data_IF_727775704356
#
_entry.id   IF_727775704356
#
_cell.length_a   1.000
_cell.length_b   1.000
_cell.length_c   1.000
_cell.angle_alpha   90.00
_cell.angle_beta   90.00
_cell.angle_gamma   90.00
#
_symmetry.space_group_name_H-M   'P 1'
#
loop_
_entity.id
_entity.type
_entity.pdbx_description
1 polymer ?
#
# COMPACT_ATOMS: atom_id res chain seq x y z
N UNK A 1 36.88 78.17 -12.41
CA UNK A 1 36.33 76.91 -13.00
C UNK A 1 37.25 75.49 -12.24
N UNK A 2 35.71 74.98 -11.59
CA UNK A 2 35.60 73.59 -11.18
C UNK A 2 34.45 73.19 -10.66
N UNK A 3 33.52 72.80 -11.48
CA UNK A 3 32.55 72.16 -10.82
C UNK A 3 31.78 71.30 -11.79
N UNK A 4 32.21 70.71 -13.34
CA UNK A 4 31.76 70.42 -13.85
C UNK A 4 32.00 68.56 -14.12
N UNK A 5 33.32 68.51 -13.04
CA UNK A 5 33.89 67.22 -12.83
C UNK A 5 33.36 66.67 -11.72
N UNK A 6 32.74 66.96 -11.01
CA UNK A 6 32.75 66.15 -9.68
C UNK A 6 30.45 65.23 -10.29
N UNK A 7 30.07 65.61 -10.68
CA UNK A 7 28.49 65.91 -11.28
C UNK A 7 28.72 64.25 -11.89
N UNK A 8 29.87 64.14 -13.15
CA UNK A 8 30.10 62.92 -13.95
C UNK A 8 30.63 61.48 -13.44
N UNK A 9 31.28 61.98 -12.44
CA UNK A 9 32.18 60.42 -11.30
C UNK A 9 30.59 60.44 -10.76
N UNK A 10 30.01 61.22 -10.21
CA UNK A 10 28.77 60.16 -9.22
C UNK A 10 27.76 59.88 -10.47
N UNK A 11 27.27 60.17 -11.17
CA UNK A 11 26.18 60.05 -12.21
C UNK A 11 26.69 58.18 -12.74
N UNK A 12 27.91 58.39 -12.92
CA UNK A 12 28.84 57.09 -13.31
C UNK A 12 28.37 56.04 -12.32
N UNK A 13 28.55 56.34 -11.60
CA UNK A 13 29.04 55.51 -10.09
C UNK A 13 27.11 54.64 -9.87
N UNK A 14 25.96 55.58 -9.91
CA UNK A 14 24.65 54.96 -9.91
C UNK A 14 24.56 54.17 -11.31
N UNK A 15 25.12 54.83 -12.14
CA UNK A 15 24.89 53.47 -13.75
C UNK A 15 25.17 52.40 -13.44
N UNK A 16 26.62 52.10 -12.56
CA UNK A 16 27.34 50.98 -12.20
C UNK A 16 26.23 50.14 -11.69
N UNK A 17 26.02 50.74 -10.39
CA UNK A 17 25.01 49.90 -9.50
C UNK A 17 23.52 49.82 -10.19
N UNK A 18 23.13 50.60 -10.97
CA UNK A 18 21.93 49.93 -11.47
C UNK A 18 21.60 49.10 -12.39
N UNK A 19 22.84 49.05 -12.78
CA UNK A 19 23.43 47.42 -13.84
C UNK A 19 23.66 46.60 -13.39
N UNK A 20 24.13 46.26 -11.86
CA UNK A 20 24.40 45.33 -11.51
C UNK A 20 23.01 45.06 -10.54
N UNK A 21 22.47 45.76 -9.63
CA UNK A 21 21.43 45.27 -9.49
C UNK A 21 20.13 45.00 -10.49
N UNK A 22 20.06 45.23 -11.97
CA UNK A 22 19.26 44.74 -12.62
C UNK A 22 19.67 43.16 -13.19
N UNK A 23 21.01 43.24 -13.46
CA UNK A 23 21.37 42.02 -13.42
C UNK A 23 21.46 40.66 -12.61
N UNK A 24 21.20 41.36 -11.33
CA UNK A 24 20.68 40.18 -10.16
C UNK A 24 18.92 39.92 -10.44
N UNK A 25 18.46 40.60 -10.86
CA UNK A 25 16.99 40.70 -11.29
C UNK A 25 16.98 39.43 -12.07
N UNK A 26 17.88 39.01 -13.27
CA UNK A 26 17.87 38.30 -14.78
C UNK A 26 18.28 36.85 -14.00
N UNK A 27 18.81 36.67 -12.68
CA UNK A 27 18.66 35.38 -12.32
C UNK A 27 17.54 34.42 -11.84
N UNK A 28 17.32 34.13 -13.47
CA UNK A 28 16.20 32.87 -12.88
C UNK A 28 16.43 32.41 -12.10
N UNK A 29 15.53 32.15 -10.89
CA UNK A 29 15.93 30.66 -9.83
C UNK A 29 15.11 30.17 -10.97
N UNK A 30 16.08 29.46 -11.83
CA UNK A 30 16.07 28.10 -12.01
C UNK A 30 15.97 26.69 -10.70
N UNK A 31 14.26 26.71 -10.60
CA UNK A 31 14.32 25.80 -10.17
C UNK A 31 14.72 24.34 -9.78
N UNK A 32 15.23 23.38 -9.51
CA UNK A 32 16.06 22.35 -9.48
C UNK A 32 14.51 21.42 -9.36
N UNK A 33 14.72 20.46 -10.77
CA UNK A 33 13.60 19.91 -10.56
C UNK A 33 13.67 18.71 -9.13
N UNK A 34 11.92 18.62 -8.39
CA UNK A 34 12.00 17.49 -7.55
C UNK A 34 12.46 16.39 -7.48
N UNK A 35 12.36 15.85 -9.14
CA UNK A 35 12.61 14.31 -9.32
C UNK A 35 10.88 13.58 -8.96
N UNK A 36 10.14 14.25 -8.25
CA UNK A 36 8.56 13.45 -7.68
C UNK A 36 7.93 12.90 -9.28
N UNK A 37 7.41 11.95 -8.72
CA UNK A 37 6.40 11.73 -10.06
C UNK A 37 5.20 12.07 -9.51
N UNK A 38 4.21 12.89 -9.85
CA UNK A 38 2.94 13.09 -9.51
C UNK A 38 1.87 12.56 -10.46
N UNK A 39 0.77 12.09 -9.78
CA UNK A 39 -0.46 11.91 -10.57
C UNK A 39 -1.47 13.15 -11.34
N UNK A 40 -1.23 13.05 -12.78
CA UNK A 40 -2.11 13.97 -13.59
C UNK A 40 -3.33 14.27 -13.23
N UNK A 41 -4.09 13.51 -12.51
CA UNK A 41 -5.72 13.82 -12.12
C UNK A 41 -5.74 13.55 -10.36
N UNK A 42 -5.15 13.86 -9.68
CA UNK A 42 -5.10 13.58 -8.13
C UNK A 42 -4.69 12.01 -8.08
N UNK A 43 -4.51 11.30 -6.57
CA UNK A 43 -3.92 10.15 -6.37
C UNK A 43 -4.77 8.92 -6.92
N UNK A 44 -4.65 8.22 -8.02
CA UNK A 44 -5.18 7.18 -8.60
C UNK A 44 -5.75 6.44 -7.46
N UNK A 45 -6.95 5.92 -6.94
CA UNK A 45 -8.14 4.91 -6.47
C UNK A 45 -7.75 3.42 -6.74
N UNK A 46 -7.65 2.82 -5.74
CA UNK A 46 -7.80 1.05 -6.26
C UNK A 46 -8.31 0.27 -5.19
N UNK A 47 -9.47 -0.62 -5.71
CA UNK A 47 -9.99 -1.35 -4.49
C UNK A 47 -9.75 -2.53 -4.67
N UNK A 48 -8.91 -3.00 -3.69
CA UNK A 48 -9.21 -4.80 -3.38
C UNK A 48 -10.15 -5.47 -2.59
N UNK A 49 -10.80 -6.62 -3.51
CA UNK A 49 -11.53 -7.16 -2.76
C UNK A 49 -11.36 -8.45 -1.56
N UNK A 50 -11.70 -7.84 -0.02
CA UNK A 50 -10.81 -8.31 0.34
C UNK A 50 -11.64 -10.02 0.93
N UNK A 51 -12.86 -10.14 -0.01
CA UNK A 51 -13.65 -11.19 0.46
C UNK A 51 -13.35 -12.47 0.10
N UNK A 52 -12.76 -13.50 1.65
CA UNK A 52 -12.36 -15.07 1.45
C UNK A 52 -13.47 -15.44 2.41
N UNK A 53 -13.11 -16.53 2.74
CA UNK A 53 -13.20 -17.50 3.47
C UNK A 53 -11.87 -18.21 4.27
N UNK A 54 -12.05 -17.97 5.93
CA UNK A 54 -10.96 -18.51 6.69
C UNK A 54 -11.51 -20.36 7.25
N UNK A 55 -10.59 -21.00 7.36
CA UNK A 55 -11.07 -22.45 7.80
C UNK A 55 -11.28 -22.21 9.09
N UNK A 56 -12.24 -22.44 9.65
CA UNK A 56 -11.96 -23.04 11.69
C UNK A 56 -11.32 -23.25 12.33
N UNK A 57 -10.18 -24.48 11.36
CA UNK A 57 -9.13 -24.55 12.43
C UNK A 57 -8.25 -23.75 12.05
N UNK A 58 -7.42 -23.01 11.06
CA UNK A 58 -7.36 -21.45 10.55
C UNK A 58 -7.76 -20.41 11.43
N UNK A 59 -8.87 -20.29 12.30
CA UNK A 59 -9.20 -19.26 13.04
C UNK A 59 -8.58 -19.72 14.17
N UNK A 60 -7.23 -19.24 14.10
CA UNK A 60 -6.90 -19.39 15.70
C UNK A 60 -5.66 -17.89 15.69
N UNK A 61 -5.07 -17.23 16.48
CA UNK A 61 -4.55 -16.35 16.81
C UNK A 61 -2.71 -16.45 16.54
N UNK A 62 -2.76 -15.20 15.65
CA UNK A 62 -1.76 -15.28 15.02
C UNK A 62 -1.22 -16.00 13.63
N UNK A 63 -2.52 -16.92 13.43
CA UNK A 63 -2.70 -17.67 12.12
C UNK A 63 -2.96 -16.64 10.78
N UNK A 64 -2.06 -16.58 9.51
CA UNK A 64 -2.23 -15.48 9.01
C UNK A 64 -2.98 -16.33 7.13
N UNK A 65 -3.68 -15.06 6.40
CA UNK A 65 -4.95 -15.74 4.75
C UNK A 65 -4.00 -14.73 4.31
N UNK A 66 -3.72 -15.50 2.90
CA UNK A 66 -2.98 -14.14 2.48
C UNK A 66 -3.98 -14.68 0.99
N UNK A 67 -4.52 -13.53 0.66
CA UNK A 67 -5.22 -12.54 -0.68
C UNK A 67 -4.59 -12.38 -1.63
N UNK A 68 -4.28 -12.82 -2.92
CA UNK A 68 -3.66 -11.40 -3.88
C UNK A 68 -4.87 -10.85 -4.56
N UNK A 69 -4.71 -9.94 -4.96
CA UNK A 69 -5.85 -8.73 -5.34
C UNK A 69 -4.87 -8.10 -6.56
N UNK A 70 -5.50 -7.46 -7.58
CA UNK A 70 -5.03 -6.75 -8.66
C UNK A 70 -5.56 -7.66 -10.46
N UNK A 71 -4.66 -7.02 -11.33
CA UNK A 71 -4.98 -7.87 -12.44
C UNK A 71 -4.29 -6.55 -13.78
N UNK A 72 -3.60 -7.41 -14.48
CA UNK A 72 -2.75 -6.68 -15.84
C UNK A 72 -3.49 -5.13 -16.28
N UNK A 73 -4.41 -4.99 -15.93
CA UNK A 73 -5.51 -3.93 -17.10
C UNK A 73 -5.41 -2.65 -16.18
N UNK A 74 -4.98 -2.73 -14.62
CA UNK A 74 -5.15 -1.03 -13.57
C UNK A 74 -3.66 0.00 -14.38
N UNK A 75 -3.84 0.92 -15.16
CA UNK A 75 -3.24 2.02 -15.08
C UNK A 75 -3.55 3.60 -14.96
N UNK A 76 -3.14 4.24 -14.39
CA UNK A 76 -2.99 5.69 -14.15
C UNK A 76 -2.16 6.20 -14.85
N UNK A 77 -2.25 7.16 -14.76
CA UNK A 77 -1.40 8.53 -15.56
C UNK A 77 -0.35 9.68 -14.53
N UNK A 78 0.73 9.99 -14.60
CA UNK A 78 1.64 10.62 -13.92
C UNK A 78 2.75 11.09 -14.23
N UNK A 79 3.65 12.13 -13.69
CA UNK A 79 4.62 12.41 -14.79
C UNK A 79 5.66 13.16 -13.67
N UNK A 80 7.07 12.47 -13.65
CA UNK A 80 8.10 12.98 -13.04
C UNK A 80 8.68 14.39 -13.01
N UNK A 81 8.60 14.89 -12.20
CA UNK A 81 9.26 16.19 -12.37
C UNK A 81 10.91 16.19 -12.67
N UNK A 82 11.75 16.55 -13.88
CA UNK A 82 12.55 16.53 -14.04
C UNK A 82 13.49 17.30 -14.76
N UNK A 83 14.59 17.65 -14.37
CA UNK A 83 15.62 18.16 -15.17
C UNK A 83 16.43 17.33 -15.88
N UNK A 84 17.66 18.13 -16.49
CA UNK A 84 18.73 17.51 -17.26
C UNK A 84 19.30 16.46 -16.48
N UNK A 85 19.63 16.36 -15.61
CA UNK A 85 20.83 15.34 -14.25
C UNK A 85 19.84 14.49 -14.59
N UNK A 86 18.30 14.17 -14.69
CA UNK A 86 17.31 12.72 -14.35
C UNK A 86 17.24 12.28 -15.91
N UNK A 87 17.58 12.77 -16.76
CA UNK A 87 17.37 12.41 -17.92
C UNK A 87 18.29 10.80 -18.04
N UNK A 88 18.80 10.60 -17.75
CA UNK A 88 19.40 9.16 -18.29
C UNK A 88 19.02 8.27 -16.68
N UNK A 89 18.23 8.75 -15.79
CA UNK A 89 17.66 7.81 -14.96
C UNK A 89 17.06 6.84 -15.89
N UNK A 90 17.47 5.85 -15.55
CA UNK A 90 16.57 4.17 -15.67
C UNK A 90 15.14 4.06 -14.42
N UNK A 91 14.36 3.69 -15.03
CA UNK A 91 13.07 3.24 -14.14
C UNK A 91 12.60 4.26 -13.19
N UNK A 92 11.93 4.10 -12.26
CA UNK A 92 11.48 4.66 -11.03
C UNK A 92 11.80 4.05 -9.76
N UNK A 93 11.83 4.73 -8.82
CA UNK A 93 11.69 4.69 -7.58
C UNK A 93 10.55 4.78 -6.81
N UNK A 94 10.33 3.29 -5.69
CA UNK A 94 9.43 3.93 -5.34
C UNK A 94 8.86 3.10 -3.99
N UNK A 95 8.23 4.43 -2.84
CA UNK A 95 7.92 3.84 -1.44
C UNK A 95 6.26 3.78 -0.94
N UNK A 96 6.28 3.10 -0.19
CA UNK A 96 4.59 2.94 -0.08
C UNK A 96 4.58 3.00 1.64
N UNK A 97 3.84 3.69 2.25
CA UNK A 97 3.67 3.94 3.64
C UNK A 97 1.77 3.57 3.60
N UNK A 98 1.65 3.16 5.00
CA UNK A 98 0.62 3.04 5.59
C UNK A 98 -0.57 4.39 6.04
N UNK A 99 -1.45 4.12 5.71
CA UNK A 99 -2.94 5.57 5.54
C UNK A 99 -3.34 4.97 6.87
N UNK A 100 -2.88 4.21 7.96
CA UNK A 100 -3.69 4.01 9.08
C UNK A 100 -2.45 3.57 10.21
N UNK A 101 -2.84 3.45 11.29
CA UNK A 101 -1.82 3.56 12.71
C UNK A 101 -1.23 1.55 12.37
N UNK A 102 -0.20 1.79 12.50
CA UNK A 102 0.79 0.29 11.99
C UNK A 102 1.52 -0.16 12.74
N UNK A 103 1.73 -1.64 13.28
CA UNK A 103 2.67 -2.18 14.56
C UNK A 103 3.37 -3.36 13.76
N UNK A 104 4.73 -2.87 13.92
CA UNK A 104 5.81 -4.18 13.47
C UNK A 104 5.37 -5.82 14.48
N UNK A 105 5.08 -6.64 13.81
CA UNK A 105 5.13 -7.67 14.18
C UNK A 105 5.95 -8.62 13.64
N UNK A 106 6.80 -9.23 13.61
CA UNK A 106 8.04 -10.03 13.14
C UNK A 106 8.89 -9.65 11.95
N UNK A 107 8.26 -10.28 11.04
CA UNK A 107 8.69 -9.51 9.66
C UNK A 107 7.71 -8.56 9.16
N UNK A 108 6.66 -8.31 9.35
CA UNK A 108 5.44 -7.96 8.61
C UNK A 108 4.91 -6.63 9.57
N UNK A 109 4.77 -5.55 8.86
CA UNK A 109 3.74 -4.69 9.63
C UNK A 109 2.34 -4.71 9.64
N UNK A 110 1.59 -4.53 10.34
CA UNK A 110 -0.12 -4.43 10.34
C UNK A 110 -0.24 -3.47 10.95
N UNK A 111 -2.27 -3.03 9.98
CA UNK A 111 -2.84 -2.17 10.15
C UNK A 111 -3.47 -3.16 11.07
N UNK A 112 -4.19 -2.68 12.26
CA UNK A 112 -5.52 -3.17 13.31
C UNK A 112 -6.85 -2.57 12.31
N UNK A 113 -7.77 -3.45 11.68
CA UNK A 113 -8.87 -3.21 11.23
C UNK A 113 -9.69 -3.66 12.03
N UNK A 114 -9.65 -4.27 12.98
CA UNK A 114 -10.69 -4.14 13.76
C UNK A 114 -9.89 -5.27 15.25
N UNK A 115 -10.87 -5.78 16.40
CA UNK A 115 -10.35 -6.48 17.45
C UNK A 115 -9.78 -7.80 17.09
N UNK A 116 -10.61 -8.35 16.15
CA UNK A 116 -10.12 -9.66 15.50
C UNK A 116 -9.19 -9.89 14.30
N UNK A 117 -9.32 -8.45 13.54
CA UNK A 117 -8.15 -8.88 12.31
C UNK A 117 -7.18 -7.45 11.99
N UNK A 118 -6.15 -8.44 11.92
CA UNK A 118 -4.90 -7.48 11.58
C UNK A 118 -4.79 -7.49 9.90
N UNK A 119 -4.12 -6.24 9.25
CA UNK A 119 -3.41 -6.62 7.77
C UNK A 119 -2.05 -6.31 7.73
N UNK A 120 -1.59 -7.08 7.05
CA UNK A 120 -0.60 -6.27 5.77
C UNK A 120 -0.79 -6.25 4.74
N UNK A 121 -0.27 -5.33 4.04
CA UNK A 121 -0.33 -5.12 2.37
C UNK A 121 0.98 -5.36 1.88
N UNK A 122 0.96 -6.24 0.46
CA UNK A 122 2.03 -6.56 -0.43
C UNK A 122 1.51 -5.95 -1.16
N UNK A 123 2.93 -5.00 -1.80
CA UNK A 123 2.25 -4.42 -3.35
C UNK A 123 3.21 -4.84 -4.59
N UNK A 124 2.76 -5.19 -5.35
CA UNK A 124 3.63 -5.56 -6.44
C UNK A 124 4.52 -4.20 -7.17
N UNK A 125 5.62 -4.50 -7.16
CA UNK A 125 6.59 -3.76 -8.01
C UNK A 125 7.40 -4.48 -9.33
N UNK A 126 7.21 -3.31 -10.66
CA UNK A 126 8.04 -4.44 -12.02
C UNK A 126 8.61 -4.49 -11.49
N UNK A 127 9.35 -6.47 -12.25
CA UNK A 127 10.26 -6.59 -12.50
C UNK A 127 10.94 -7.47 -10.68
N UNK A 128 9.90 -7.67 -9.77
CA UNK A 128 10.25 -8.40 -8.65
C UNK A 128 9.43 -9.50 -8.86
N UNK A 129 10.23 -10.83 -8.61
CA UNK A 129 9.38 -12.13 -8.24
C UNK A 129 8.11 -12.40 -7.63
N UNK A 130 8.20 -11.43 -6.46
CA UNK A 130 7.53 -11.16 -5.19
C UNK A 130 6.88 -10.06 -4.54
N UNK A 131 5.98 -10.04 -4.10
CA UNK A 131 5.08 -8.64 -3.72
C UNK A 131 6.40 -7.69 -2.52
N UNK A 132 6.01 -6.76 -2.24
CA UNK A 132 6.79 -6.40 -1.35
C UNK A 132 6.26 -5.32 0.23
N UNK A 133 6.55 -6.04 1.00
CA UNK A 133 5.85 -5.62 2.33
C UNK A 133 5.79 -4.01 2.63
N UNK A 134 4.81 -3.39 2.85
CA UNK A 134 4.35 -1.69 3.28
C UNK A 134 4.91 -1.95 4.56
N UNK A 135 6.02 -1.13 5.10
CA UNK A 135 6.10 0.46 4.15
C UNK A 135 7.51 -0.33 3.87
N UNK A 136 7.57 0.17 2.59
CA UNK A 136 9.30 0.43 2.12
C UNK A 136 9.42 1.43 1.10
N UNK A 137 10.74 1.59 1.24
CA UNK A 137 11.28 3.30 0.38
C UNK A 137 12.59 2.65 -0.26
N UNK A 138 12.24 3.58 -1.49
CA UNK A 138 14.08 3.68 -2.30
C UNK A 138 13.73 2.67 -3.19
N UNK A 139 12.54 1.79 -3.36
CA UNK A 139 12.80 0.33 -4.29
C UNK A 139 12.65 0.87 -5.71
N UNK A 140 13.83 0.58 -6.11
CA UNK A 140 13.98 0.44 -7.61
C UNK A 140 12.77 -0.23 -8.83
N UNK A 141 12.29 -0.05 -9.34
CA UNK A 141 12.16 -1.12 -10.29
C UNK A 141 12.28 -1.90 -11.54
N UNK A 142 13.76 -1.63 -11.77
CA UNK A 142 14.87 -2.27 -12.71
C UNK A 142 14.49 -2.07 -14.03
N UNK A 143 13.34 -1.18 -14.48
CA UNK A 143 12.89 -1.10 -15.48
C UNK A 143 14.28 -0.42 -16.46
N UNK A 144 14.38 -0.55 -17.47
CA UNK A 144 15.56 -0.11 -18.85
C UNK A 144 15.24 0.53 -19.72
N UNK A 145 14.00 1.45 -19.47
CA UNK A 145 13.28 3.06 -19.50
C UNK A 145 13.80 3.80 -19.14
N UNK A 146 13.73 5.10 -19.40
CA UNK A 146 13.93 6.17 -18.65
C UNK A 146 12.65 6.38 -18.11
N UNK A 147 12.98 7.15 -16.37
CA UNK A 147 11.88 7.43 -15.55
C UNK A 147 11.12 8.34 -16.29
N UNK A 148 11.97 9.15 -16.44
CA UNK A 148 11.16 10.64 -16.49
C UNK A 148 10.28 10.71 -18.06
N UNK A 149 10.43 9.41 -19.13
CA UNK A 149 9.67 9.06 -19.94
C UNK A 149 8.39 8.50 -19.92
N UNK A 150 8.33 7.99 -18.89
CA UNK A 150 7.19 7.05 -18.34
C UNK A 150 5.67 8.06 -17.77
N UNK A 151 4.89 7.83 -18.43
CA UNK A 151 3.52 8.82 -18.04
C UNK A 151 2.52 7.86 -17.62
N UNK A 152 2.65 6.24 -17.67
CA UNK A 152 1.77 5.29 -17.28
C UNK A 152 1.90 4.57 -16.44
N UNK A 153 1.63 4.59 -15.45
CA UNK A 153 1.76 3.78 -14.19
C UNK A 153 0.66 2.64 -14.23
N UNK A 154 1.48 1.47 -13.40
CA UNK A 154 0.62 1.03 -12.47
C UNK A 154 0.63 0.27 -10.73
N UNK A 155 1.69 0.72 -10.44
CA UNK A 155 2.32 0.29 -9.27
C UNK A 155 1.23 0.44 -7.91
N UNK A 156 0.72 0.00 -7.66
CA UNK A 156 -0.58 -0.18 -6.39
C UNK A 156 -1.71 -0.81 -6.51
N UNK A 157 -2.05 -0.92 -8.20
CA UNK A 157 -2.87 -1.93 -8.63
C UNK A 157 -2.79 -3.30 -8.70
N UNK A 158 -1.77 -4.31 -7.71
CA UNK A 158 -1.72 -5.37 -8.09
C UNK A 158 -1.03 -5.71 -6.80
N UNK A 159 -1.13 -7.03 -6.24
CA UNK A 159 -0.65 -7.25 -5.05
C UNK A 159 -1.07 -8.12 -3.82
N UNK A 160 -0.59 -8.01 -2.86
CA UNK A 160 -1.42 -9.13 -1.81
C UNK A 160 -2.18 -8.51 -0.22
N UNK A 161 -2.56 -8.65 -0.01
CA UNK A 161 -3.50 -8.53 1.47
C UNK A 161 -3.20 -9.85 2.01
N UNK A 162 -2.41 -9.68 3.39
CA UNK A 162 -2.04 -10.79 4.31
C UNK A 162 -3.02 -10.28 5.68
N UNK A 163 -4.20 -11.24 6.08
CA UNK A 163 -4.92 -11.00 7.35
C UNK A 163 -4.36 -12.05 8.22
N UNK A 164 -4.01 -11.33 9.82
CA UNK A 164 -3.77 -12.01 10.61
C UNK A 164 -4.78 -11.86 11.94
N UNK A 165 -5.09 -13.28 12.02
CA UNK A 165 -6.08 -13.53 13.42
C UNK A 165 -5.29 -12.59 14.52
N UNK A 166 -6.19 -11.81 15.24
CA UNK A 166 -5.85 -11.15 16.61
C UNK A 166 -7.15 -11.64 17.73
N UNK A 167 -7.77 -11.96 17.19
CA UNK A 167 -8.85 -12.63 17.88
C UNK A 167 -10.17 -13.84 17.23
N UNK A 168 -10.25 -14.91 17.43
CA UNK A 168 -10.84 -15.88 16.47
C UNK A 168 -12.42 -15.58 16.58
N UNK A 169 -12.87 -15.28 15.65
CA UNK A 169 -14.69 -14.76 15.24
C UNK A 169 -15.08 -15.81 14.79
N UNK A 170 -16.65 -15.77 14.38
CA UNK A 170 -17.53 -16.69 13.79
C UNK A 170 -18.79 -15.72 13.00
N UNK A 171 -18.86 -16.42 12.00
CA UNK A 171 -19.50 -15.79 11.35
C UNK A 171 -18.88 -15.44 9.88
N UNK A 172 -19.60 -13.76 9.85
CA UNK A 172 -19.17 -13.18 8.65
C UNK A 172 -18.60 -11.65 9.16
N UNK A 173 -17.68 -11.39 9.02
CA UNK A 173 -16.69 -9.79 9.48
C UNK A 173 -17.18 -8.99 8.14
N UNK A 174 -17.51 -7.67 8.02
CA UNK A 174 -17.51 -6.54 6.99
C UNK A 174 -16.53 -6.02 7.21
N UNK A 175 -15.69 -5.87 6.20
CA UNK A 175 -14.66 -4.37 5.74
C UNK A 175 -15.46 -3.59 5.10
N UNK A 176 -15.51 -2.48 5.84
CA UNK A 176 -16.22 -0.90 4.97
C UNK A 176 -15.05 -0.89 4.10
N UNK A 177 -15.40 0.15 2.98
CA UNK A 177 -13.99 0.71 2.39
C UNK A 177 -13.06 1.57 3.23
N UNK A 178 -11.91 1.04 3.03
CA UNK A 178 -10.89 1.45 4.30
C UNK A 178 -9.87 1.76 3.50
N UNK A 179 -9.21 2.99 3.52
CA UNK A 179 -7.58 3.36 2.95
C UNK A 179 -6.75 2.47 3.58
N UNK A 180 -5.29 1.85 2.67
CA UNK A 180 -4.36 0.74 3.73
C UNK A 180 -3.25 1.46 3.41
N UNK A 181 -3.15 1.74 1.73
CA UNK A 181 -1.27 2.02 1.62
C UNK A 181 -1.68 3.76 0.30
N UNK A 182 -0.55 4.33 0.79
CA UNK A 182 -0.17 4.89 -0.44
C UNK A 182 1.03 4.71 -0.82
N UNK A 183 1.18 5.18 -2.20
CA UNK A 183 2.12 4.52 -3.13
C UNK A 183 2.85 5.97 -3.65
N UNK A 184 4.06 6.19 -3.58
CA UNK A 184 4.65 7.66 -4.19
C UNK A 184 5.92 6.97 -5.31
N UNK A 185 6.24 7.62 -6.26
CA UNK A 185 7.46 7.66 -7.25
C UNK A 185 8.32 8.59 -7.31
N UNK A 186 9.52 8.04 -7.96
CA UNK A 186 10.30 9.25 -7.47
C UNK A 186 11.87 8.75 -8.79
N UNK A 187 12.00 9.57 -9.63
CA UNK A 187 13.17 9.51 -10.17
C UNK A 187 14.38 9.88 -9.41
N UNK A 188 14.56 10.35 -8.17
CA UNK A 188 15.51 10.80 -7.42
C UNK A 188 15.44 9.88 -5.98
N UNK A 189 16.10 9.08 -5.48
CA UNK A 189 15.92 8.40 -3.97
C UNK A 189 15.73 9.43 -2.88
N UNK A 190 15.06 9.47 -1.85
CA UNK A 190 15.27 9.70 -1.04
C UNK A 190 13.86 11.43 -0.80
N UNK A 191 14.08 11.62 -2.24
CA UNK A 191 13.01 13.12 -2.97
C UNK A 191 11.81 12.13 -3.07
N UNK A 192 10.51 12.50 -2.67
CA UNK A 192 9.00 12.14 -3.14
C UNK A 192 8.20 13.28 -2.04
N UNK A 193 7.04 13.36 -3.40
CA UNK A 193 6.20 14.41 -2.74
C UNK A 193 5.18 13.93 -1.58
N UNK A 194 5.00 15.34 -0.75
CA UNK A 194 3.80 14.75 -0.49
C UNK A 194 2.27 13.78 -0.71
N UNK A 195 1.92 13.97 -1.56
CA UNK A 195 0.86 13.40 -2.40
C UNK A 195 1.37 12.31 -3.06
N UNK A 196 0.64 11.34 -2.92
CA UNK A 196 0.63 10.01 -3.12
C UNK A 196 0.20 9.75 -4.87
N UNK A 197 0.86 9.14 -5.82
CA UNK A 197 0.87 8.82 -7.52
C UNK A 197 -0.76 7.64 -6.68
N UNK A 198 -0.80 7.02 -6.32
CA UNK A 198 -1.98 5.99 -6.27
C UNK A 198 -2.26 5.55 -4.46
N UNK A 199 -3.22 5.34 -3.99
CA UNK A 199 -4.23 4.48 -3.00
C UNK A 199 -4.62 3.46 -2.91
N UNK A 200 -4.47 2.48 -2.34
CA UNK A 200 -4.88 1.06 -2.11
C UNK A 200 -6.42 1.47 -1.20
N UNK A 201 -6.91 0.88 -0.47
CA UNK A 201 -8.27 1.10 -0.49
C UNK A 201 -9.03 -0.46 -0.24
N UNK A 202 -8.95 -1.26 0.84
CA UNK A 202 -10.07 -2.77 1.12
C UNK A 202 -11.53 -2.30 1.27
N UNK A 203 -11.91 -3.50 0.57
CA UNK A 203 -13.53 -3.40 0.68
C UNK A 203 -13.82 -5.33 0.85
N UNK A 204 -14.83 -5.51 2.04
CA UNK A 204 -14.96 -7.33 1.59
C UNK A 204 -15.70 -7.93 2.63
N UNK A 205 -15.83 -8.86 2.81
CA UNK A 205 -16.16 -9.66 3.89
C UNK A 205 -15.49 -11.15 4.07
N UNK A 206 -15.06 -10.98 5.24
CA UNK A 206 -14.07 -12.18 5.99
C UNK A 206 -15.35 -13.15 6.18
N UNK A 207 -15.92 -14.78 6.01
CA UNK A 207 -16.18 -15.10 6.77
C UNK A 207 -15.60 -16.74 6.89
N UNK A 208 -16.10 -17.09 8.35
CA UNK A 208 -15.53 -18.23 9.22
C UNK A 208 -16.61 -19.05 9.24
N UNK A 209 -16.44 -20.07 8.82
CA UNK A 209 -17.96 -21.22 8.92
C UNK A 209 -17.97 -21.57 10.43
N UNK A 210 -19.19 -21.93 10.67
CA UNK A 210 -19.04 -23.05 12.03
C UNK A 210 -19.46 -24.48 11.78
N UNK A 211 -17.57 -24.83 12.50
CA UNK A 211 -17.42 -26.30 12.63
C UNK A 211 -17.73 -26.95 13.67
N UNK A 212 -18.72 -28.15 13.24
CA UNK A 212 -18.10 -28.76 14.32
C UNK A 212 -18.15 -29.62 14.22
N UNK A 213 -16.90 -30.08 14.44
CA UNK A 213 -16.20 -31.64 14.46
C UNK A 213 -16.52 -32.50 15.69
N UNK A 214 -17.27 -33.72 14.98
CA UNK A 214 -17.17 -34.66 15.85
C UNK A 214 -15.68 -35.08 15.74
N UNK A 215 -15.67 -35.96 17.24
CA UNK A 215 -14.06 -36.26 17.71
C UNK A 215 -13.82 -37.58 16.50
N UNK A 216 -13.09 -37.30 15.63
CA UNK A 216 -12.91 -38.39 14.55
C UNK A 216 -12.17 -39.47 15.17
N UNK A 217 -12.69 -40.07 15.75
CA UNK A 217 -11.87 -41.38 16.37
C UNK A 217 -12.51 -41.79 17.92
N UNK A 218 -13.87 -40.83 18.12
CA UNK A 218 -14.57 -41.53 18.96
C UNK A 218 -15.40 -42.66 19.09
N UNK A 219 -15.32 -43.74 19.40
CA UNK A 219 -16.25 -44.88 19.26
C UNK A 219 -16.99 -44.10 19.57
N UNK A 220 -18.58 -43.92 19.60
CA UNK A 220 -19.86 -43.45 20.32
C UNK A 220 -20.40 -45.17 20.53
N UNK A 221 -19.98 -45.54 21.39
CA UNK A 221 -20.21 -46.74 21.70
C UNK A 221 -21.82 -46.60 23.00
N UNK A 222 -22.82 -47.08 22.48
CA UNK A 222 -24.02 -46.85 22.95
C UNK A 222 -23.75 -48.52 23.77
N UNK A 223 -23.53 -48.85 24.90
CA UNK A 223 -23.81 -49.51 26.00
C UNK A 223 -25.55 -49.73 26.36
N UNK A 224 -26.40 -50.56 25.85
CA UNK A 224 -27.69 -51.00 26.44
C UNK A 224 -27.70 -51.68 27.50
N UNK A 225 -26.47 -52.30 28.11
CA UNK A 225 -26.36 -53.53 29.41
C UNK A 225 -27.27 -54.46 28.37
N UNK A 226 -27.35 -55.45 29.65
CA UNK A 226 -28.22 -56.71 29.47
C UNK A 226 -29.38 -56.52 29.57
N UNK A 227 -30.30 -56.44 28.01
CA UNK A 227 -31.71 -56.57 27.55
C UNK A 227 -32.47 -57.89 28.20
N UNK A 228 -33.04 -58.13 28.83
CA UNK A 228 -33.98 -59.57 28.99
C UNK A 228 -35.09 -58.85 28.26
N UNK A 229 -35.54 -60.22 26.85
CA UNK A 229 -36.48 -60.27 26.19
C UNK A 229 -37.60 -60.33 26.23
N UNK A 230 -38.38 -60.42 28.19
CA UNK A 230 -39.63 -60.18 28.99
C UNK A 230 -39.36 -59.07 29.00
N UNK A 231 -38.31 -58.05 28.89
CA UNK A 231 -39.04 -56.74 29.03
C UNK A 231 -39.49 -55.70 27.98
N UNK A 232 -39.78 -56.18 26.61
CA UNK A 232 -40.25 -55.64 25.72
C UNK A 232 -41.24 -55.97 25.38
N UNK A 233 -42.43 -55.34 26.40
CA UNK A 233 -43.75 -55.48 26.66
C UNK A 233 -44.80 -54.55 25.73
N UNK A 234 -44.53 -53.89 24.73
CA UNK A 234 -44.86 -52.97 23.78
C UNK A 234 -44.26 -52.74 22.77
N UNK A 235 -44.66 -52.64 21.46
CA UNK A 235 -43.82 -52.13 20.29
C UNK A 235 -43.67 -50.36 19.83
N UNK A 236 -42.87 -50.33 20.03
CA UNK A 236 -42.20 -48.83 19.70
C UNK A 236 -41.82 -48.70 21.41
N UNK A 237 -41.77 -49.11 22.34
CA UNK A 237 -41.30 -48.61 23.90
C UNK A 237 -39.64 -49.21 23.92
N UNK A 238 -39.00 -48.47 25.02
CA UNK A 238 -37.94 -48.87 25.34
C UNK A 238 -37.95 -50.36 26.53
N UNK A 239 -37.06 -51.22 26.55
CA UNK A 239 -37.16 -52.26 27.00
C UNK A 239 -37.58 -51.47 28.59
#
# INVERSE_FOLDING_TARGET
MPSMTAGVKLMKKFYLLALILGALMMASTAGAATGYCLPKNGPATFTADATTTIDAMDNVVGRTKRIPFGGSSFQYSAQCDCDDTDQATLGNFYKADYLMASEKIGNNTFVVLNESLQLAVMIHVANYSEDLAVPFTDVWNKNSHRGCSVSVFSTGGNGSLVFRISKPFKGKMIIPATPVAAIFGTVREGQYSPEPMSRVYISGTITVPQSCELNAGGIVSVDYGTIIANTFRQKGQKP
#
